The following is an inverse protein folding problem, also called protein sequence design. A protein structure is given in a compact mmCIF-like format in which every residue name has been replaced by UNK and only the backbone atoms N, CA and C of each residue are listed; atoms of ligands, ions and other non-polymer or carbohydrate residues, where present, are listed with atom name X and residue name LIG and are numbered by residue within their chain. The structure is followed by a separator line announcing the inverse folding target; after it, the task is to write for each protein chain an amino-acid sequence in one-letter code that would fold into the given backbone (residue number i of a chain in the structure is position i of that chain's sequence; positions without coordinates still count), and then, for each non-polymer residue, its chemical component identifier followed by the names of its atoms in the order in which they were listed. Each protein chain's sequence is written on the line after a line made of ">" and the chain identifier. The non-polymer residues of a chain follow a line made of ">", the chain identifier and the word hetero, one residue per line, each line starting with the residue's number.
data_IF_224189807681
#
_entry.id   IF_224189807681
#
_cell.length_a   1.000
_cell.length_b   1.000
_cell.length_c   1.000
_cell.angle_alpha   90.00
_cell.angle_beta   90.00
_cell.angle_gamma   90.00
#
_symmetry.space_group_name_H-M   'P 1'
#
loop_
_entity.id
_entity.type
_entity.pdbx_description
1 polymer ?
#
# COMPACT_ATOMS: atom_id res chain seq x y z
N UNK A 1 -8.36 13.83 17.29
CA UNK A 1 -8.94 12.83 16.31
C UNK A 1 -9.15 13.35 14.72
N UNK A 2 -8.39 12.81 13.60
CA UNK A 2 -8.01 12.63 12.48
C UNK A 2 -9.36 12.30 12.24
N UNK A 3 -10.15 13.06 11.28
CA UNK A 3 -11.80 12.86 10.76
C UNK A 3 -11.88 11.83 9.56
N UNK A 4 -11.93 10.48 9.93
CA UNK A 4 -11.97 10.16 8.70
C UNK A 4 -13.26 10.40 7.72
N UNK A 5 -14.28 11.25 7.62
CA UNK A 5 -14.85 12.20 7.27
C UNK A 5 -13.87 12.51 5.67
N UNK A 6 -12.94 13.17 5.69
CA UNK A 6 -12.35 14.17 5.06
C UNK A 6 -11.78 12.86 3.71
N UNK A 7 -11.48 11.65 4.12
CA UNK A 7 -11.00 11.09 2.88
C UNK A 7 -12.36 10.68 1.69
N UNK A 8 -13.58 10.84 2.73
CA UNK A 8 -14.62 9.82 1.56
C UNK A 8 -14.75 11.24 0.84
N UNK A 9 -14.40 12.32 0.69
CA UNK A 9 -14.83 13.58 -0.03
C UNK A 9 -13.90 14.33 -1.35
N UNK A 10 -12.75 13.59 -1.41
CA UNK A 10 -11.57 13.69 -2.63
C UNK A 10 -12.13 12.92 -3.58
N UNK A 11 -12.82 11.42 -3.32
CA UNK A 11 -12.45 10.07 -4.26
C UNK A 11 -13.89 10.81 -5.11
N UNK A 12 -14.86 11.56 -4.78
CA UNK A 12 -16.01 11.80 -6.21
C UNK A 12 -15.65 12.83 -7.17
N UNK A 13 -14.47 13.28 -7.27
CA UNK A 13 -13.77 14.13 -8.12
C UNK A 13 -13.33 13.73 -9.36
N UNK A 14 -13.04 12.09 -9.67
CA UNK A 14 -12.09 11.36 -10.57
C UNK A 14 -12.73 10.76 -11.32
N UNK A 15 -13.45 10.12 -10.94
CA UNK A 15 -14.61 8.91 -11.26
C UNK A 15 -14.18 8.69 -13.03
N UNK A 16 -13.44 9.56 -13.83
CA UNK A 16 -13.00 9.22 -15.45
C UNK A 16 -11.60 9.19 -15.56
N UNK A 17 -10.94 9.47 -14.51
CA UNK A 17 -9.57 9.63 -14.92
C UNK A 17 -8.96 8.08 -14.73
N UNK A 18 -8.24 7.63 -15.89
CA UNK A 18 -7.59 6.61 -15.57
C UNK A 18 -6.16 6.94 -15.91
N UNK A 19 -5.01 6.15 -15.02
CA UNK A 19 -3.82 6.51 -14.85
C UNK A 19 -2.86 5.36 -15.82
N UNK A 20 -2.19 5.79 -16.73
CA UNK A 20 -0.84 5.12 -17.35
C UNK A 20 -0.27 4.66 -16.73
N UNK A 21 -0.18 3.05 -16.55
CA UNK A 21 0.83 2.30 -16.35
C UNK A 21 1.94 2.20 -16.88
N UNK A 22 3.30 2.30 -17.04
CA UNK A 22 3.94 1.99 -18.37
C UNK A 22 5.51 0.97 -17.64
N UNK A 23 5.64 0.14 -18.03
CA UNK A 23 6.40 -0.98 -17.38
C UNK A 23 8.05 -0.97 -18.20
N UNK A 24 8.88 -0.33 -17.69
CA UNK A 24 9.98 0.08 -17.81
C UNK A 24 10.11 1.33 -18.69
N UNK A 25 11.35 2.36 -18.48
CA UNK A 25 11.08 3.64 -19.08
C UNK A 25 11.19 3.94 -20.50
N UNK A 26 12.04 2.70 -21.29
CA UNK A 26 11.84 2.64 -22.39
C UNK A 26 10.67 2.69 -23.52
N UNK A 27 9.30 2.17 -22.82
CA UNK A 27 8.44 2.09 -23.62
C UNK A 27 7.69 3.49 -23.59
N UNK A 28 7.86 4.34 -22.78
CA UNK A 28 7.81 5.90 -22.21
C UNK A 28 8.37 6.76 -23.76
N UNK A 29 7.12 7.20 -24.01
CA UNK A 29 7.32 8.88 -24.96
C UNK A 29 6.61 9.69 -24.78
N UNK A 30 7.72 10.86 -24.03
CA UNK A 30 6.69 11.81 -23.59
C UNK A 30 6.70 12.72 -24.43
N UNK A 31 4.62 13.32 -24.32
CA UNK A 31 3.48 14.16 -25.02
C UNK A 31 4.51 15.23 -24.59
N UNK A 32 4.74 15.88 -23.89
CA UNK A 32 4.97 17.16 -23.34
C UNK A 32 6.24 16.58 -22.07
N UNK A 33 6.16 18.08 -21.34
CA UNK A 33 7.27 18.18 -20.44
C UNK A 33 6.46 17.87 -19.23
N UNK A 34 7.19 17.19 -17.93
CA UNK A 34 6.84 16.49 -17.01
C UNK A 34 7.18 16.79 -15.65
N UNK A 35 6.38 16.94 -14.61
CA UNK A 35 6.74 16.89 -13.01
C UNK A 35 7.05 15.73 -12.51
N UNK A 36 7.86 15.22 -11.80
CA UNK A 36 8.11 13.87 -11.75
C UNK A 36 8.50 13.78 -10.34
N UNK A 37 8.12 12.94 -9.16
CA UNK A 37 8.56 12.12 -8.02
C UNK A 37 9.43 10.72 -8.16
N UNK A 38 10.14 10.61 -7.47
CA UNK A 38 10.93 8.99 -7.18
C UNK A 38 11.05 8.30 -6.12
N UNK A 39 10.44 7.40 -6.46
CA UNK A 39 10.35 6.61 -4.80
C UNK A 39 10.24 4.79 -5.12
N UNK A 40 10.26 4.35 -3.92
CA UNK A 40 9.12 3.10 -3.95
C UNK A 40 8.49 3.27 -3.75
N UNK A 41 7.70 4.10 -2.71
CA UNK A 41 5.97 4.50 -2.65
C UNK A 41 5.41 3.11 -1.26
N UNK A 42 6.35 2.36 -0.80
CA UNK A 42 5.78 1.12 -0.37
C UNK A 42 4.94 1.73 1.21
N UNK A 43 3.36 1.13 0.76
CA UNK A 43 2.57 1.87 1.89
C UNK A 43 1.52 3.63 1.62
N UNK A 44 2.16 3.83 0.63
CA UNK A 44 2.06 5.25 -0.18
C UNK A 44 1.49 5.73 1.40
N UNK A 45 1.90 5.84 2.14
CA UNK A 45 1.94 6.24 4.12
C UNK A 45 1.75 8.34 3.73
N UNK A 46 0.71 8.59 4.75
CA UNK A 46 1.00 10.00 5.05
C UNK A 46 1.64 11.42 4.42
N UNK A 47 2.96 11.00 4.49
CA UNK A 47 4.38 11.25 4.03
C UNK A 47 4.05 11.06 2.63
N UNK A 48 4.35 10.20 1.80
CA UNK A 48 4.18 9.73 0.81
C UNK A 48 2.79 10.83 -0.08
N UNK A 49 1.85 10.36 0.46
CA UNK A 49 0.34 11.10 -0.08
C UNK A 49 0.52 12.55 -0.37
N UNK A 50 1.40 13.27 0.88
CA UNK A 50 1.96 14.73 0.37
C UNK A 50 2.60 15.35 -0.63
N UNK A 51 3.23 14.31 -0.74
CA UNK A 51 4.55 14.58 -1.87
C UNK A 51 3.59 14.35 -3.08
N UNK A 52 2.93 13.35 -3.33
CA UNK A 52 2.14 12.88 -4.51
C UNK A 52 1.09 14.03 -4.19
N UNK A 53 0.43 14.59 -3.19
CA UNK A 53 -0.75 15.58 -3.67
C UNK A 53 0.26 17.23 -4.52
N UNK A 54 1.39 17.46 -3.94
CA UNK A 54 2.50 17.94 -4.15
C UNK A 54 2.45 17.89 -6.09
N UNK A 55 2.61 17.02 -6.28
CA UNK A 55 2.97 16.88 -7.56
C UNK A 55 2.17 17.46 -8.72
N UNK A 56 1.03 16.20 -8.36
CA UNK A 56 -0.85 17.02 -8.71
C UNK A 56 -0.89 17.83 -8.87
N UNK A 57 -0.93 18.60 -7.91
CA UNK A 57 -1.24 20.21 -7.92
C UNK A 57 -0.22 20.80 -8.77
N UNK A 58 0.74 20.56 -8.51
CA UNK A 58 1.96 21.49 -9.40
C UNK A 58 1.76 21.41 -10.64
N UNK A 59 1.41 20.10 -11.58
CA UNK A 59 1.47 19.39 -12.58
C UNK A 59 0.00 20.04 -13.56
N UNK A 60 -0.95 20.47 -12.61
CA UNK A 60 -2.07 20.95 -12.96
C UNK A 60 -2.19 22.92 -13.21
N UNK A 61 -1.32 23.05 -12.16
CA UNK A 61 -1.07 24.80 -12.36
C UNK A 61 -0.09 24.99 -13.57
N UNK A 62 1.14 24.17 -14.03
CA UNK A 62 1.92 24.79 -14.79
C UNK A 62 1.61 23.42 -15.74
N UNK A 63 0.76 23.19 -16.40
CA UNK A 63 0.08 22.26 -17.63
C UNK A 63 1.20 21.16 -17.86
N UNK A 64 1.90 20.80 -16.97
CA UNK A 64 2.91 18.98 -16.75
C UNK A 64 2.52 17.93 -16.85
N UNK A 65 2.73 16.83 -17.63
CA UNK A 65 2.27 15.48 -17.11
C UNK A 65 2.86 15.09 -15.29
N UNK A 66 1.85 14.99 -14.49
CA UNK A 66 2.28 14.16 -13.40
C UNK A 66 2.96 12.43 -13.54
N UNK A 67 4.21 12.15 -13.33
CA UNK A 67 4.94 10.97 -13.37
C UNK A 67 5.47 10.79 -11.99
N UNK A 68 4.78 9.47 -11.53
CA UNK A 68 5.74 8.84 -10.44
C UNK A 68 6.02 7.52 -11.03
N UNK A 69 7.77 7.45 -10.62
CA UNK A 69 8.57 7.00 -10.66
C UNK A 69 8.88 5.85 -9.69
N UNK A 70 8.72 4.51 -9.69
CA UNK A 70 8.80 3.70 -9.04
C UNK A 70 9.73 2.43 -9.80
N UNK A 71 10.04 1.57 -8.27
CA UNK A 71 10.63 0.45 -9.03
C UNK A 71 9.94 -1.38 -8.60
N UNK A 72 10.40 -1.99 -9.16
CA UNK A 72 9.99 -3.56 -8.93
C UNK A 72 11.00 -4.35 -9.93
N UNK A 73 11.32 -5.12 -8.94
CA UNK A 73 11.51 -5.66 -7.60
C UNK A 73 11.85 -4.11 -6.67
N UNK A 74 11.19 -4.14 -5.32
CA UNK A 74 12.23 -3.39 -4.48
C UNK A 74 13.72 -3.43 -4.09
N UNK A 75 14.20 -2.08 -4.43
CA UNK A 75 15.56 -1.63 -4.41
C UNK A 75 16.49 -3.24 -3.44
N UNK A 76 15.71 -3.33 -1.98
CA UNK A 76 16.45 -3.69 -1.05
C UNK A 76 16.44 -5.05 -1.15
N UNK A 77 15.51 -5.70 -2.24
CA UNK A 77 15.19 -7.19 -2.64
C UNK A 77 16.71 -7.40 -3.42
N UNK A 78 17.16 -6.54 -4.45
CA UNK A 78 17.84 -6.27 -5.22
C UNK A 78 19.30 -6.65 -4.62
N UNK A 79 19.76 -5.17 -4.29
CA UNK A 79 20.77 -5.00 -3.68
C UNK A 79 21.11 -5.54 -2.24
N UNK A 80 20.81 -5.78 -1.23
CA UNK A 80 20.29 -6.89 0.15
C UNK A 80 20.64 -7.76 -0.07
N UNK A 81 19.98 -8.24 -1.11
CA UNK A 81 19.07 -10.03 -0.94
C UNK A 81 18.03 -9.66 -0.02
N UNK A 82 17.38 -8.66 0.41
CA UNK A 82 16.59 -9.09 1.45
C UNK A 82 15.06 -9.70 0.78
N UNK A 83 15.82 -10.81 0.91
CA UNK A 83 14.95 -11.79 0.72
C UNK A 83 13.07 -12.14 1.55
N UNK A 84 13.33 -11.36 2.87
CA UNK A 84 12.09 -11.44 4.23
C UNK A 84 11.70 -9.95 3.58
N UNK A 85 11.71 -9.27 2.70
CA UNK A 85 11.55 -7.63 2.73
C UNK A 85 9.96 -8.10 2.23
N UNK A 86 9.18 -7.70 3.34
CA UNK A 86 7.08 -7.79 2.65
C UNK A 86 6.44 -6.21 2.33
N UNK A 87 6.64 -6.44 1.52
CA UNK A 87 5.65 -5.13 1.06
C UNK A 87 4.27 -5.00 1.60
N UNK A 88 4.26 -3.11 1.81
CA UNK A 88 3.04 -2.99 2.41
C UNK A 88 1.81 -3.14 1.61
N UNK A 89 2.53 -2.15 0.41
CA UNK A 89 0.86 -2.95 -0.44
C UNK A 89 1.56 -3.38 -1.77
N UNK A 90 0.79 -4.29 -2.57
CA UNK A 90 1.31 -4.94 -3.34
C UNK A 90 1.22 -3.62 -4.91
N UNK A 91 1.49 -4.17 -5.98
CA UNK A 91 1.66 -3.18 -6.81
C UNK A 91 0.28 -2.33 -7.36
N UNK A 92 -0.82 -3.76 -7.62
CA UNK A 92 -1.98 -3.19 -7.62
C UNK A 92 -2.61 -2.89 -7.10
N UNK A 93 -2.49 -2.40 -5.44
CA UNK A 93 -2.82 -1.33 -4.61
C UNK A 93 -1.98 0.02 -4.51
N UNK A 94 -0.98 -0.27 -4.94
CA UNK A 94 -0.54 0.99 -5.00
C UNK A 94 -0.80 1.30 -5.89
N UNK A 95 -0.97 1.11 -7.12
CA UNK A 95 -2.07 1.82 -8.74
C UNK A 95 -2.79 2.30 -8.37
N UNK A 96 -3.52 1.31 -7.71
CA UNK A 96 -4.96 1.87 -7.60
C UNK A 96 -5.12 3.39 -6.37
N UNK A 97 -4.47 3.52 -5.37
CA UNK A 97 -3.90 4.42 -5.05
C UNK A 97 -3.33 5.88 -5.05
N UNK A 98 -2.32 5.44 -5.75
CA UNK A 98 -2.12 6.70 -6.83
C UNK A 98 -2.90 6.94 -8.07
N UNK A 99 -3.47 6.65 -8.42
CA UNK A 99 -4.75 6.66 -9.60
C UNK A 99 -6.22 7.29 -8.54
N UNK A 100 -6.32 7.08 -7.93
CA UNK A 100 -7.38 7.88 -7.16
C UNK A 100 -6.67 9.31 -6.50
N UNK A 101 -5.56 9.36 -6.57
CA UNK A 101 -4.70 10.30 -6.07
C UNK A 101 -4.44 11.80 -7.28
N UNK A 102 -5.10 11.29 -8.83
CA UNK A 102 -4.99 11.28 -9.54
C UNK A 102 -3.28 11.58 -10.07
N UNK A 103 -2.56 11.04 -10.06
CA UNK A 103 -1.43 11.09 -10.44
C UNK A 103 -2.07 10.29 -12.53
N UNK A 104 -1.08 11.03 -13.23
CA UNK A 104 -1.04 11.04 -14.92
C UNK A 104 -0.22 9.62 -15.04
N UNK A 105 0.39 9.62 -14.76
CA UNK A 105 1.35 8.32 -15.08
C UNK A 105 2.31 7.70 -13.61
N UNK A 106 1.90 6.27 -14.15
CA UNK A 106 3.28 5.30 -12.88
C UNK A 106 3.87 4.61 -14.04
N UNK A 107 5.19 5.46 -13.96
CA UNK A 107 6.76 4.45 -14.60
C UNK A 107 7.07 3.49 -13.37
N UNK A 108 6.40 1.52 -13.88
CA UNK A 108 7.19 0.87 -12.80
C UNK A 108 8.59 0.07 -13.76
N UNK A 109 9.65 0.80 -13.18
CA UNK A 109 11.18 0.76 -13.80
C UNK A 109 11.32 -0.90 -13.20
N UNK A 110 12.06 -1.43 -13.76
CA UNK A 110 12.92 -2.77 -13.75
C UNK A 110 13.95 -2.58 -12.85
N UNK A 111 14.07 -2.86 -11.56
CA UNK A 111 15.25 -2.39 -10.32
C UNK A 111 16.24 -3.62 -10.76
N UNK A 112 17.05 -3.63 -11.63
CA UNK A 112 18.47 -4.79 -11.68
C UNK A 112 19.24 -3.86 -11.20
N UNK A 113 20.60 -4.86 -11.24
CA UNK A 113 21.53 -4.96 -10.78
C UNK A 113 22.46 -4.03 -11.87
N UNK A 114 22.17 -3.53 -13.28
CA UNK A 114 22.76 -2.70 -13.88
C UNK A 114 22.47 -1.63 -14.06
N UNK A 115 20.48 -1.31 -13.76
CA UNK A 115 20.50 0.04 -13.41
C UNK A 115 20.54 0.73 -11.98
N UNK A 116 20.86 -0.36 -11.39
CA UNK A 116 21.64 0.16 -9.87
C UNK A 116 23.00 0.68 -9.70
N UNK A 117 23.71 0.41 -11.20
CA UNK A 117 25.01 0.88 -11.27
C UNK A 117 24.89 2.42 -11.77
N UNK A 118 23.94 2.75 -12.53
CA UNK A 118 24.01 3.96 -13.32
C UNK A 118 24.22 5.17 -12.23
N UNK A 119 25.13 5.76 -12.63
CA UNK A 119 26.06 7.10 -11.84
C UNK A 119 24.79 8.18 -11.89
N UNK A 120 24.98 9.20 -10.96
CA UNK A 120 24.14 10.16 -10.66
C UNK A 120 24.40 11.08 -11.88
N UNK A 121 24.81 11.26 -12.93
CA UNK A 121 24.62 11.97 -14.14
C UNK A 121 23.93 10.89 -15.14
N UNK A 122 24.23 9.47 -15.55
CA UNK A 122 23.80 8.75 -16.27
C UNK A 122 21.99 8.88 -15.69
N UNK A 123 21.90 9.04 -15.39
CA UNK A 123 20.45 8.63 -14.09
C UNK A 123 19.43 10.10 -14.52
N UNK A 124 20.33 11.02 -14.50
CA UNK A 124 19.55 12.60 -14.59
C UNK A 124 19.54 12.72 -15.99
N UNK A 125 20.55 12.60 -16.67
CA UNK A 125 20.63 12.71 -18.05
C UNK A 125 19.57 11.88 -18.99
N UNK A 126 19.92 10.30 -18.37
CA UNK A 126 19.46 9.18 -19.77
C UNK A 126 17.60 9.18 -19.38
N UNK A 127 17.66 8.77 -17.51
CA UNK A 127 16.40 8.96 -17.56
C UNK A 127 15.59 10.10 -17.05
N UNK A 128 15.85 11.06 -16.30
CA UNK A 128 15.10 11.92 -15.85
C UNK A 128 14.83 12.99 -17.54
N UNK A 129 15.91 13.47 -17.69
CA UNK A 129 15.89 14.47 -18.54
C UNK A 129 15.81 13.36 -20.61
N UNK A 130 16.26 12.62 -20.70
CA UNK A 130 16.17 11.94 -22.02
C UNK A 130 14.57 11.18 -21.79
N UNK A 131 14.62 10.56 -20.74
CA UNK A 131 13.37 9.73 -20.61
C UNK A 131 12.50 10.08 -20.49
N UNK A 132 12.43 11.17 -19.37
CA UNK A 132 11.29 11.58 -18.51
C UNK A 132 10.61 12.97 -19.46
N UNK A 133 10.98 13.68 -20.13
CA UNK A 133 11.43 14.98 -20.96
C UNK A 133 11.02 16.01 -19.52
N UNK A 134 11.53 15.82 -18.45
CA UNK A 134 11.56 16.25 -16.84
C UNK A 134 11.63 18.00 -17.32
N UNK A 135 10.85 18.40 -16.89
CA UNK A 135 10.71 20.32 -16.23
C UNK A 135 11.06 20.47 -14.94
N UNK A 136 10.49 19.43 -13.82
CA UNK A 136 10.48 19.96 -12.54
C UNK A 136 10.15 18.30 -12.10
N UNK A 137 11.33 18.34 -10.59
CA UNK A 137 11.60 17.13 -9.58
C UNK A 137 10.70 17.42 -8.24
N UNK A 138 10.21 16.83 -7.89
CA UNK A 138 9.92 16.98 -6.26
C UNK A 138 10.26 15.70 -5.68
N UNK A 139 11.06 15.90 -4.98
CA UNK A 139 11.75 14.87 -3.90
C UNK A 139 11.69 15.10 -2.39
N UNK A 140 11.95 14.79 -1.40
CA UNK A 140 11.97 14.63 -0.01
C UNK A 140 13.19 15.00 0.13
N UNK A 141 13.32 16.02 1.53
CA UNK A 141 14.93 16.16 1.49
C UNK A 141 15.91 15.15 1.78
N UNK A 142 15.48 13.71 2.31
CA UNK A 142 16.55 12.67 2.55
C UNK A 142 16.87 11.46 0.75
N UNK A 143 16.15 12.52 0.05
CA UNK A 143 16.57 11.66 -1.06
C UNK A 143 17.87 11.44 -1.65
N UNK A 144 18.39 10.08 -1.76
CA UNK A 144 19.65 9.73 -2.57
C UNK A 144 19.31 8.98 -3.37
N UNK A 145 19.78 9.16 -4.40
CA UNK A 145 20.10 8.53 -5.79
C UNK A 145 21.66 8.59 -6.42
N UNK A 146 21.61 7.32 -7.57
CA UNK A 146 22.38 7.27 -8.45
C UNK A 146 23.13 5.56 -7.59
N UNK A 147 24.45 5.73 -8.39
CA UNK A 147 25.50 4.94 -7.80
C UNK A 147 25.34 4.74 -6.12
N UNK A 148 25.60 3.58 -5.79
CA UNK A 148 25.36 3.41 -3.67
C UNK A 148 24.91 4.90 -3.39
N UNK A 149 23.43 5.68 -3.89
CA UNK A 149 23.63 6.60 -3.61
C UNK A 149 23.95 6.70 -2.73
N UNK A 150 25.33 7.94 -3.16
CA UNK A 150 26.07 9.02 -3.15
C UNK A 150 25.22 10.37 -3.66
N UNK A 151 24.69 10.08 -4.68
CA UNK A 151 24.12 11.66 -4.77
C UNK A 151 22.90 12.25 -3.73
N UNK A 152 22.96 13.62 -3.53
CA UNK A 152 22.29 14.37 -2.38
C UNK A 152 21.11 15.13 -3.32
N UNK A 153 20.43 15.83 -2.66
CA UNK A 153 19.32 16.98 -3.55
C UNK A 153 20.36 18.03 -3.89
N UNK A 154 21.07 18.55 -3.03
CA UNK A 154 22.41 19.84 -3.50
C UNK A 154 23.01 19.11 -5.09
N UNK A 155 23.54 17.85 -5.20
CA UNK A 155 23.73 17.69 -6.55
C UNK A 155 22.71 17.80 -7.68
N UNK A 156 21.48 17.50 -7.04
CA UNK A 156 20.07 17.25 -8.39
C UNK A 156 20.30 18.71 -8.48
N UNK A 157 19.59 19.60 -7.67
CA UNK A 157 19.76 20.82 -8.32
C UNK A 157 20.70 21.51 -8.77
N UNK A 158 21.85 21.24 -9.18
CA UNK A 158 23.06 21.45 -9.58
C UNK A 158 22.96 20.74 -10.86
N UNK A 159 22.52 19.60 -10.99
CA UNK A 159 22.29 18.66 -12.64
C UNK A 159 20.93 19.80 -12.84
N UNK A 160 19.76 20.24 -12.15
CA UNK A 160 18.73 20.94 -12.66
C UNK A 160 19.13 22.33 -13.39
N UNK A 161 20.65 22.41 -12.67
CA UNK A 161 20.88 23.77 -13.96
C UNK A 161 21.41 23.87 -15.07
N UNK A 162 22.60 22.29 -14.69
CA UNK A 162 23.03 21.92 -16.13
C UNK A 162 22.15 21.66 -17.16
N UNK A 163 20.81 20.70 -16.79
CA UNK A 163 19.91 20.20 -18.36
C UNK A 163 18.72 20.91 -17.68
N UNK A 164 18.40 22.21 -17.50
CA UNK A 164 17.15 23.17 -17.07
C UNK A 164 16.29 22.58 -17.14
N UNK A 165 15.92 21.50 -15.60
CA UNK A 165 14.73 21.44 -14.62
C UNK A 165 15.33 22.10 -13.37
N UNK A 166 14.25 22.19 -12.52
CA UNK A 166 13.68 22.57 -10.89
C UNK A 166 14.24 21.73 -10.18
N UNK A 167 13.96 21.71 -9.09
CA UNK A 167 14.36 20.72 -7.98
C UNK A 167 13.20 21.43 -7.11
N UNK A 168 12.49 20.93 -6.31
CA UNK A 168 11.41 20.70 -5.14
C UNK A 168 11.82 20.38 -4.56
N UNK A 169 12.65 20.47 -3.39
CA UNK A 169 12.84 20.06 -1.89
C UNK A 169 11.43 20.20 -1.23
N UNK A 170 10.67 19.11 -0.76
CA UNK A 170 9.88 18.97 0.33
C UNK A 170 11.02 19.09 1.92
N UNK A 171 10.53 20.01 2.56
CA UNK A 171 11.18 20.18 3.24
C UNK A 171 10.98 19.30 4.71
N UNK A 172 12.27 18.47 5.71
CA UNK A 172 12.13 17.96 6.60
C UNK A 172 10.94 18.52 7.61
N UNK A 173 11.27 19.71 7.99
CA UNK A 173 9.65 20.28 8.79
C UNK A 173 8.44 19.45 8.42
N UNK A 174 8.29 19.42 7.49
CA UNK A 174 6.61 19.22 6.70
C UNK A 174 6.74 17.56 6.31
N UNK A 175 7.56 16.93 6.29
CA UNK A 175 7.76 15.37 6.05
C UNK A 175 7.71 14.89 8.00
N UNK A 176 8.83 15.57 8.79
CA UNK A 176 9.06 14.83 10.07
C UNK A 176 8.06 14.97 10.82
N UNK A 177 7.41 16.44 10.58
CA UNK A 177 5.65 16.75 11.14
C UNK A 177 4.91 15.50 11.18
N UNK A 178 5.01 14.68 10.27
CA UNK A 178 3.82 13.55 10.06
C UNK A 178 4.86 12.82 10.59
N UNK A 179 6.19 12.41 11.03
CA UNK A 179 6.94 11.42 11.80
C UNK A 179 6.61 9.45 11.52
N UNK A 180 6.44 9.57 9.92
CA UNK A 180 6.34 8.17 9.41
C UNK A 180 7.19 7.54 8.67
N UNK A 181 7.50 6.37 7.96
CA UNK A 181 8.21 5.99 7.19
C UNK A 181 7.66 4.60 7.43
N UNK A 182 7.93 3.78 5.90
CA UNK A 182 7.73 2.68 5.48
C UNK A 182 8.12 1.82 6.79
N UNK A 183 9.24 1.71 7.08
CA UNK A 183 9.92 0.91 8.11
C UNK A 183 8.90 0.81 9.89
N UNK A 184 8.58 2.12 9.81
CA UNK A 184 7.60 2.45 11.43
C UNK A 184 5.95 1.21 10.33
N UNK A 185 5.68 2.07 9.60
CA UNK A 185 4.42 1.00 8.96
C UNK A 185 4.29 -0.15 9.06
N UNK A 186 5.87 -0.99 8.47
CA UNK A 186 5.67 -2.40 8.29
C UNK A 186 5.64 -2.98 9.86
N UNK A 187 6.51 -2.17 10.79
CA UNK A 187 6.52 -2.90 12.42
C UNK A 187 5.20 -2.69 13.03
N UNK A 188 4.75 -2.25 12.67
CA UNK A 188 3.49 -1.56 13.38
C UNK A 188 2.50 -2.95 12.67
N UNK A 189 2.63 -2.76 11.38
CA UNK A 189 1.63 -3.94 10.75
C UNK A 189 2.10 -5.60 11.77
N UNK A 190 3.36 -5.61 11.65
CA UNK A 190 3.77 -6.45 12.00
C UNK A 190 3.64 -7.10 13.77
N UNK A 191 3.49 -5.76 14.20
CA UNK A 191 3.16 -6.01 15.84
C UNK A 191 1.50 -6.16 16.04
N UNK A 192 0.79 -6.09 15.07
CA UNK A 192 -0.95 -6.06 15.30
C UNK A 192 -1.41 -4.80 15.12
N UNK A 193 -0.68 -4.15 15.48
CA UNK A 193 -0.88 -2.09 15.94
C UNK A 193 -2.34 -1.52 14.93
N UNK A 194 -2.68 -2.34 14.43
CA UNK A 194 -3.80 -1.80 13.31
C UNK A 194 -4.07 -0.31 13.30
N UNK A 195 -4.73 0.02 14.26
CA UNK A 195 -4.84 1.22 14.75
C UNK A 195 -4.02 2.30 14.52
N UNK A 196 -2.67 2.61 14.74
CA UNK A 196 -1.64 2.86 14.35
C UNK A 196 -1.42 2.80 13.22
N UNK A 197 -1.11 1.67 12.59
CA UNK A 197 -1.06 1.25 10.98
C UNK A 197 -1.46 2.46 10.65
N UNK A 198 -2.99 2.50 10.49
CA UNK A 198 -3.90 3.25 9.86
C UNK A 198 -3.71 4.33 10.29
N UNK A 199 -3.43 5.25 11.27
CA UNK A 199 -3.01 6.16 11.11
C UNK A 199 -2.00 6.75 10.40
N UNK A 200 -0.81 5.40 10.25
CA UNK A 200 0.24 5.95 9.73
C UNK A 200 -0.12 6.39 8.03
N UNK A 201 -0.57 5.44 7.88
CA UNK A 201 -1.22 5.35 6.21
C UNK A 201 -2.60 6.18 5.80
N UNK A 202 -2.79 6.80 6.89
CA UNK A 202 -4.02 7.85 6.82
C UNK A 202 -5.43 6.91 5.68
N UNK A 203 -5.25 5.65 5.96
CA UNK A 203 -6.40 4.86 5.37
C UNK A 203 -6.25 3.43 6.00
N UNK A 204 -7.22 2.54 5.91
CA UNK A 204 -7.61 0.88 6.55
C UNK A 204 -5.79 0.16 5.66
N UNK A 205 -5.73 -0.27 6.75
CA UNK A 205 -4.53 -1.27 6.07
C UNK A 205 -5.40 -2.56 5.16
N UNK A 206 -5.14 -3.21 4.30
CA UNK A 206 -5.77 -3.33 3.72
C UNK A 206 -4.98 -5.28 2.88
N UNK A 207 -5.96 -6.31 2.85
CA UNK A 207 -5.22 -7.30 2.52
C UNK A 207 -6.06 -8.53 1.02
N UNK A 208 -5.84 -7.82 0.11
CA UNK A 208 -6.70 -8.38 -1.03
C UNK A 208 -6.37 -9.43 -1.56
N UNK A 209 -7.41 -10.43 -2.13
CA UNK A 209 -6.90 -11.82 -2.82
C UNK A 209 -8.49 -12.33 -2.75
N UNK A 210 -8.68 -13.60 -3.29
CA UNK A 210 -9.46 -14.44 -4.35
C UNK A 210 -10.27 -15.28 -3.07
N UNK A 211 -11.64 -15.24 -2.74
CA UNK A 211 -12.29 -16.17 -2.25
C UNK A 211 -12.00 -17.52 -2.43
N UNK A 212 -11.69 -18.15 -1.60
CA UNK A 212 -11.50 -19.69 -1.56
C UNK A 212 -12.51 -20.89 -1.53
N UNK A 213 -12.86 -22.49 -1.20
CA UNK A 213 -12.91 -23.16 -0.80
C UNK A 213 -12.14 -23.36 1.05
N UNK A 214 -13.03 -23.95 1.64
CA UNK A 214 -12.11 -24.25 3.24
C UNK A 214 -12.65 -25.32 3.45
N UNK A 215 -12.47 -25.76 4.99
CA UNK A 215 -12.95 -27.13 5.85
C UNK A 215 -14.88 -26.87 6.13
N UNK A 216 -15.02 -25.61 6.08
CA UNK A 216 -16.73 -25.24 6.70
C UNK A 216 -16.81 -25.68 8.00
N UNK A 217 -15.72 -25.81 8.90
CA UNK A 217 -15.98 -25.87 10.14
C UNK A 217 -16.64 -24.71 11.03
N UNK A 218 -16.88 -23.44 10.74
CA UNK A 218 -17.32 -21.93 10.86
C UNK A 218 -18.75 -22.52 10.88
N UNK A 219 -19.12 -23.12 9.62
CA UNK A 219 -20.56 -23.41 9.22
C UNK A 219 -21.17 -24.11 10.14
N UNK A 220 -20.60 -24.92 10.69
CA UNK A 220 -21.37 -26.10 11.85
C UNK A 220 -21.61 -25.51 13.11
N UNK A 221 -20.71 -24.22 13.21
CA UNK A 221 -21.42 -23.61 15.03
C UNK A 221 -21.73 -22.54 14.33
N UNK A 222 -22.68 -22.02 13.67
CA UNK A 222 -23.48 -20.60 13.04
C UNK A 222 -22.18 -19.64 12.46
N UNK A 223 -21.13 -19.80 12.14
CA UNK A 223 -20.07 -18.88 11.52
C UNK A 223 -19.81 -19.12 10.49
N UNK A 224 -20.54 -19.05 8.90
CA UNK A 224 -19.92 -19.26 7.61
C UNK A 224 -18.64 -18.79 7.73
N UNK A 225 -17.28 -18.50 7.32
CA UNK A 225 -16.13 -18.16 6.74
C UNK A 225 -15.77 -17.90 5.68
N UNK A 226 -15.37 -16.90 4.54
CA UNK A 226 -14.80 -17.06 3.50
C UNK A 226 -13.56 -17.09 3.31
N UNK A 227 -12.48 -17.74 2.90
CA UNK A 227 -11.51 -17.83 3.27
C UNK A 227 -10.58 -17.54 2.12
N UNK A 228 -9.75 -16.44 2.51
CA UNK A 228 -9.15 -15.19 1.70
C UNK A 228 -7.44 -15.60 1.15
N UNK A 229 -7.28 -16.14 -0.13
CA UNK A 229 -6.10 -16.29 -1.05
C UNK A 229 -5.56 -15.23 -1.55
N UNK A 230 -4.27 -14.52 -0.82
CA UNK A 230 -3.49 -13.45 -1.59
C UNK A 230 -2.59 -14.64 -2.11
N UNK A 231 -2.54 -14.31 -3.11
CA UNK A 231 -1.43 -14.31 -4.47
C UNK A 231 -0.04 -14.22 -4.11
N UNK A 232 0.18 -12.98 -3.66
CA UNK A 232 1.37 -12.46 -3.41
C UNK A 232 2.48 -12.35 -2.65
N UNK A 233 3.06 -13.39 -2.46
CA UNK A 233 3.95 -14.25 -1.31
C UNK A 233 4.42 -12.93 -0.15
N UNK A 234 4.77 -11.61 -1.21
CA UNK A 234 5.65 -10.74 -0.58
C UNK A 234 4.40 -9.63 0.29
N UNK A 235 3.41 -10.01 -0.18
CA UNK A 235 2.44 -8.99 0.56
C UNK A 235 2.67 -9.19 2.13
N UNK A 236 3.00 -8.01 3.07
CA UNK A 236 2.67 -8.08 4.29
C UNK A 236 1.28 -8.45 5.01
N UNK A 237 1.56 -8.71 5.85
CA UNK A 237 0.24 -9.84 6.45
C UNK A 237 0.66 -9.61 8.22
N UNK A 238 -0.27 -9.27 9.13
CA UNK A 238 -0.38 -8.82 10.30
C UNK A 238 0.11 -10.20 10.98
N UNK A 239 0.39 -9.91 12.47
CA UNK A 239 0.68 -11.50 13.25
C UNK A 239 -0.75 -11.86 13.12
N UNK A 240 -0.89 -13.32 13.83
CA UNK A 240 -1.75 -13.98 14.25
C UNK A 240 -2.69 -13.14 15.07
N UNK A 241 -4.14 -13.45 14.61
CA UNK A 241 -5.08 -13.04 16.35
C UNK A 241 -6.78 -12.39 14.97
N UNK A 242 -7.45 -12.00 15.95
CA UNK A 242 -8.99 -11.96 15.26
C UNK A 242 -8.61 -10.07 15.40
N UNK A 243 -9.59 -9.74 14.37
CA UNK A 243 -9.55 -8.66 13.52
C UNK A 243 -10.61 -8.10 13.34
N UNK A 244 -11.58 -6.67 13.94
CA UNK A 244 -12.52 -6.33 13.37
C UNK A 244 -12.04 -5.95 11.69
N UNK A 245 -13.12 -6.00 10.72
CA UNK A 245 -12.39 -5.59 8.97
C UNK A 245 -13.96 -5.12 8.70
N UNK A 246 -13.49 -4.67 7.50
CA UNK A 246 -14.91 -4.05 6.60
C UNK A 246 -14.18 -4.82 5.22
N UNK A 247 -15.64 -4.22 4.27
CA UNK A 247 -15.34 -4.93 2.80
C UNK A 247 -16.44 -4.31 2.69
N UNK A 248 -16.43 -3.89 0.97
CA UNK A 248 -17.22 -3.56 -0.01
C UNK A 248 -18.21 -4.89 -0.53
N UNK A 249 -19.20 -5.34 -0.10
CA UNK A 249 -19.74 -6.21 -0.70
C UNK A 249 -20.85 -5.93 -1.08
N UNK A 250 -21.39 -6.18 -2.43
CA UNK A 250 -22.56 -5.55 -3.26
C UNK A 250 -23.11 -3.98 -3.13
N UNK A 251 -22.19 -2.96 -3.11
CA UNK A 251 -21.99 -1.87 -2.93
C UNK A 251 -22.27 -1.63 -1.64
N UNK A 252 -22.76 -1.93 -0.41
CA UNK A 252 -22.70 -1.53 0.75
C UNK A 252 -21.27 -2.44 1.62
N UNK A 253 -21.03 -1.54 2.34
CA UNK A 253 -20.08 -1.81 3.84
C UNK A 253 -20.80 -2.87 4.57
N UNK A 254 -19.87 -3.56 4.50
CA UNK A 254 -19.92 -5.09 5.46
C UNK A 254 -19.08 -5.25 6.11
N UNK A 255 -19.30 -5.28 7.50
CA UNK A 255 -18.39 -5.60 8.21
C UNK A 255 -18.61 -7.00 8.66
N UNK A 256 -16.97 -7.32 9.52
CA UNK A 256 -16.76 -8.30 10.22
C UNK A 256 -15.80 -8.81 10.71
N UNK A 257 -15.83 -10.01 11.43
CA UNK A 257 -13.66 -10.25 12.41
C UNK A 257 -13.67 -11.39 11.20
N UNK A 258 -11.72 -11.00 11.34
CA UNK A 258 -11.15 -12.25 10.47
C UNK A 258 -10.39 -12.62 11.15
N UNK A 259 -9.94 -13.64 11.39
CA UNK A 259 -8.77 -14.82 12.37
C UNK A 259 -7.50 -14.70 10.98
N UNK A 260 -6.58 -14.51 11.38
CA UNK A 260 -4.94 -14.64 10.68
C UNK A 260 -4.96 -16.08 11.67
N UNK A 261 -4.39 -17.65 11.35
CA UNK A 261 -3.73 -18.16 11.71
C UNK A 261 -2.80 -19.17 10.64
N UNK A 262 -2.13 -19.63 12.05
CA UNK A 262 -1.23 -20.52 11.35
C UNK A 262 -2.35 -22.39 11.58
N UNK A 263 -2.26 -23.13 10.28
CA UNK A 263 -2.57 -24.56 10.18
C UNK A 263 -1.44 -25.44 10.41
N UNK A 264 -1.67 -26.38 10.77
CA UNK A 264 -0.22 -27.38 10.71
C UNK A 264 -1.14 -28.01 9.21
N UNK A 265 0.63 -28.20 8.44
CA UNK A 265 -0.24 -28.91 6.74
C UNK A 265 0.65 -30.11 6.96
N UNK A 266 0.57 -31.02 6.07
CA UNK A 266 2.17 -31.83 5.63
C UNK A 266 3.01 -31.69 5.06
N UNK A 267 3.30 -30.42 4.47
CA UNK A 267 4.30 -29.61 4.18
C UNK A 267 4.56 -28.83 4.94
N UNK A 268 3.99 -28.05 6.19
CA UNK A 268 4.72 -27.34 7.06
C UNK A 268 3.75 -26.58 7.91
N UNK A 269 3.34 -24.94 8.03
CA UNK A 269 2.52 -24.21 8.47
C UNK A 269 2.45 -23.39 7.94
N UNK A 270 0.86 -23.21 7.12
CA UNK A 270 0.26 -22.73 6.05
C UNK A 270 -0.74 -21.50 6.79
N UNK A 271 -0.40 -20.16 6.59
CA UNK A 271 -1.80 -19.31 7.33
C UNK A 271 -2.35 -19.52 6.28
N UNK A 272 -3.89 -19.35 7.14
CA UNK A 272 -5.21 -19.06 7.11
C UNK A 272 -5.79 -17.89 6.90
N UNK A 273 -6.13 -17.30 6.16
CA UNK A 273 -7.17 -15.83 6.75
C UNK A 273 -8.80 -16.15 6.74
N UNK A 274 -9.66 -16.39 7.92
CA UNK A 274 -10.86 -16.49 7.65
C UNK A 274 -11.53 -15.67 7.73
N UNK A 275 -12.62 -14.78 7.20
CA UNK A 275 -13.68 -14.24 7.49
C UNK A 275 -14.99 -14.19 7.55
N UNK A 276 -15.66 -14.35 9.23
CA UNK A 276 -16.90 -14.07 8.82
C UNK A 276 -17.81 -12.21 8.87
N UNK A 277 -18.49 -12.57 8.18
CA UNK A 277 -19.14 -11.45 7.62
C UNK A 277 -20.41 -11.33 8.30
N UNK A 278 -20.59 -9.76 9.38
CA UNK A 278 -21.94 -10.00 9.69
C UNK A 278 -23.13 -9.44 8.95
N UNK A 279 -23.78 -9.94 8.72
CA UNK A 279 -25.41 -9.74 8.66
C UNK A 279 -25.12 -9.94 7.04
N UNK A 280 -24.62 -10.79 6.47
CA UNK A 280 -24.18 -10.91 4.75
C UNK A 280 -24.28 -12.65 4.52
N UNK A 281 -25.73 -12.37 3.94
CA UNK A 281 -26.17 -13.48 3.00
C UNK A 281 -25.33 -13.75 1.36
N UNK A 282 -24.83 -14.80 1.19
CA UNK A 282 -24.19 -14.65 -0.19
C UNK A 282 -23.21 -15.67 0.01
N UNK A 283 -22.87 -16.12 -1.52
CA UNK A 283 -21.78 -17.20 -1.74
C UNK A 283 -20.57 -15.93 -2.41
N UNK A 284 -19.37 -16.05 -2.02
CA UNK A 284 -18.26 -15.39 -2.12
C UNK A 284 -17.13 -15.63 -3.23
N UNK A 285 -17.67 -17.49 -3.46
CA UNK A 285 -16.43 -18.24 -3.75
C UNK A 285 -15.98 -17.70 -5.17
N UNK A 286 -14.78 -17.38 -5.45
CA UNK A 286 -14.19 -16.89 -6.70
C UNK A 286 -13.89 -15.52 -6.63
N UNK A 287 -14.34 -14.84 -5.87
CA UNK A 287 -14.83 -13.61 -6.05
C UNK A 287 -13.44 -12.57 -5.74
N UNK A 288 -12.68 -11.85 -6.07
CA UNK A 288 -11.44 -10.66 -5.70
C UNK A 288 -12.29 -10.06 -4.34
N UNK A 289 -11.89 -10.35 -3.24
CA UNK A 289 -12.44 -9.31 -1.80
C UNK A 289 -11.05 -8.32 -1.40
N UNK A 290 -11.13 -7.03 -1.56
CA UNK A 290 -10.29 -6.35 -0.51
C UNK A 290 -10.95 -5.95 1.01
N UNK A 291 -10.16 -6.57 2.12
CA UNK A 291 -10.47 -6.71 3.04
C UNK A 291 -9.70 -5.46 3.98
N UNK A 292 -10.23 -4.45 4.60
CA UNK A 292 -9.79 -3.18 5.57
C UNK A 292 -9.63 -3.63 7.42
N UNK A 293 -8.65 -3.68 7.19
CA UNK A 293 -8.58 -3.77 8.90
C UNK A 293 -8.24 -2.66 9.51
N UNK A 294 -9.45 -2.78 10.59
CA UNK A 294 -9.76 -1.71 11.43
C UNK A 294 -8.88 -1.94 12.66
N UNK A 295 -8.99 -2.78 13.44
CA UNK A 295 -8.84 -2.91 15.03
C UNK A 295 -8.04 -4.59 15.36
N UNK A 296 -7.21 -5.05 16.05
CA UNK A 296 -7.01 -6.50 16.49
C UNK A 296 -7.95 -6.32 18.08
N UNK A 297 -8.70 -7.14 17.84
CA UNK A 297 -9.56 -7.82 19.14
C UNK A 297 -8.92 -8.45 20.24
N UNK A 298 -8.29 -9.48 19.79
CA UNK A 298 -6.87 -10.28 20.07
C UNK A 298 -6.14 -11.41 19.50
N UNK A 299 -5.29 -12.11 20.66
CA UNK A 299 -4.12 -12.57 19.63
C UNK A 299 -4.98 -14.06 19.59
N UNK A 300 -4.47 -14.79 18.64
CA UNK A 300 -4.87 -16.06 18.16
C UNK A 300 -4.66 -17.02 19.56
N UNK A 301 -5.68 -17.78 19.64
CA UNK A 301 -5.66 -19.34 20.33
C UNK A 301 -6.52 -20.14 20.35
N UNK A 302 -5.39 -21.26 20.75
CA UNK A 302 -6.26 -22.59 20.40
C UNK A 302 -7.35 -22.94 21.50
N UNK A 303 -8.33 -23.99 21.11
CA UNK A 303 -8.93 -24.39 22.12
C UNK A 303 -9.04 -26.13 21.88
N UNK A 304 -9.75 -26.35 23.11
CA UNK A 304 -9.68 -27.93 23.50
C UNK A 304 -11.03 -28.51 23.04
N UNK A 305 -12.00 -28.10 22.45
CA UNK A 305 -13.43 -27.85 22.09
C UNK A 305 -14.03 -27.02 21.26
N UNK A 306 -15.17 -27.54 19.95
CA UNK A 306 -15.65 -26.69 19.56
C UNK A 306 -16.48 -25.56 20.29
N UNK A 307 -17.07 -26.37 21.23
CA UNK A 307 -17.88 -25.66 22.06
C UNK A 307 -17.16 -24.51 22.74
N UNK A 308 -16.37 -24.66 23.25
CA UNK A 308 -14.76 -23.64 24.01
C UNK A 308 -15.08 -22.51 22.59
N UNK A 309 -14.52 -23.28 21.17
CA UNK A 309 -14.59 -22.27 20.39
C UNK A 309 -15.66 -21.67 19.89
N UNK A 310 -17.10 -21.83 19.80
CA UNK A 310 -18.44 -21.37 19.48
C UNK A 310 -18.07 -20.42 20.48
N UNK A 311 -17.81 -20.36 21.89
CA UNK A 311 -18.27 -19.19 22.81
C UNK A 311 -17.73 -18.21 22.75
N UNK A 312 -16.06 -18.47 22.35
CA UNK A 312 -14.84 -17.39 21.89
C UNK A 312 -15.34 -16.62 20.85
N UNK A 313 -15.94 -17.57 19.48
CA UNK A 313 -16.63 -16.84 18.76
C UNK A 313 -17.61 -16.30 18.59
N UNK A 314 -19.30 -16.17 19.65
CA UNK A 314 -19.36 -15.55 20.47
C UNK A 314 -19.44 -13.89 20.95
N UNK A 315 -18.17 -14.24 21.54
CA UNK A 315 -17.61 -12.89 22.46
C UNK A 315 -16.79 -12.14 21.42
N UNK A 316 -15.85 -12.56 20.58
CA UNK A 316 -15.30 -11.81 19.70
C UNK A 316 -16.43 -11.15 18.40
N UNK A 317 -17.27 -11.70 17.86
CA UNK A 317 -18.49 -10.98 17.30
C UNK A 317 -18.92 -9.59 18.08
N UNK A 318 -19.68 -10.14 19.37
CA UNK A 318 -19.78 -8.91 20.30
C UNK A 318 -18.88 -7.64 20.86
N UNK A 319 -17.45 -8.09 20.97
CA UNK A 319 -16.16 -6.85 21.04
C UNK A 319 -16.22 -6.85 19.60
N UNK A 320 -15.97 -7.13 18.68
CA UNK A 320 -16.47 -6.62 17.01
C UNK A 320 -17.57 -5.27 16.96
N UNK A 321 -18.83 -5.67 17.13
CA UNK A 321 -20.01 -4.80 17.10
C UNK A 321 -20.38 -3.88 17.72
N UNK A 322 -19.40 -3.79 18.96
CA UNK A 322 -19.67 -2.84 20.41
C UNK A 322 -18.39 -1.30 19.64
N UNK A 323 -17.66 -2.12 18.55
CA UNK A 323 -16.55 -1.11 17.79
C UNK A 323 -17.16 -0.53 16.59
N UNK A 324 -18.29 -1.41 15.91
CA UNK A 324 -18.43 -0.94 14.68
C UNK A 324 -18.85 0.51 14.74
N UNK A 325 -19.46 1.06 15.85
CA UNK A 325 -19.87 2.71 15.64
C UNK A 325 -18.65 3.65 15.67
N UNK A 326 -18.11 3.48 15.40
CA UNK A 326 -16.70 3.98 15.70
C UNK A 326 -16.41 4.29 13.98
N UNK A 327 -16.93 3.50 13.32
CA UNK A 327 -16.11 3.19 11.78
C UNK A 327 -17.22 3.43 10.84
N UNK A 328 -18.42 3.88 11.15
CA UNK A 328 -19.73 4.44 10.44
C UNK A 328 -19.88 6.31 10.64
#
# INVERSE_FOLDING_TARGET
>A
MLNLKHFRCTFDKYQNFKMEVIHNISNYFPKKPSIVTIGTFDGVHIGHQKIIRDLVSKAKSEDLTAIVLTFSPHPRMVLQKDTQLKMIDTLDEKRQLLETMGVEILIVQPFTQEFSRLTAIEFTRDILVNGLNISKLIIGYDHRFGRNREATVDDLKQFGLDYNFMVDEIPAQDVASIAVSSTKVRNTVLAGEIKKTNQYLGRPFSLSGSIVKGDKIGRKMGYPTANLEIKEKDKLRPNNGVYLVQSHLNNKICFGMMNIGKRPTVSGKKIQIEIYFFDFEGDLYGNKLKIELLEKIRDEQKYESLERLGNQLSIDQKSCQKLIPKYL
#
